data_IF_650543458919
#
_entry.id   IF_650543458919
#
_cell.length_a   1.000
_cell.length_b   1.000
_cell.length_c   1.000
_cell.angle_alpha   90.00
_cell.angle_beta   90.00
_cell.angle_gamma   90.00
#
_symmetry.space_group_name_H-M   'P 1'
#
loop_
_entity.id
_entity.type
_entity.pdbx_description
1 polymer ?
#
# COMPACT_ATOMS: atom_id res chain seq x y z
N UNK A 1 -5.17 22.18 0.35
CA UNK A 1 -5.03 22.27 1.43
C UNK A 1 -4.51 20.72 2.31
N UNK A 2 -3.46 20.26 2.25
CA UNK A 2 -3.03 19.20 2.92
C UNK A 2 -3.43 19.16 4.60
N UNK A 3 -3.85 18.41 4.86
CA UNK A 3 -4.60 18.47 6.11
C UNK A 3 -2.92 17.74 6.92
N UNK A 4 -2.21 18.54 8.03
CA UNK A 4 -1.50 17.77 8.87
C UNK A 4 -2.30 16.71 9.22
N UNK A 5 -1.30 15.61 9.50
CA UNK A 5 -2.45 14.42 10.56
C UNK A 5 -2.14 14.96 12.37
N UNK A 6 -3.81 14.45 12.46
CA UNK A 6 -3.28 14.47 13.69
C UNK A 6 -2.92 13.73 14.46
N UNK A 7 -2.87 14.06 16.04
CA UNK A 7 -2.06 13.93 16.87
C UNK A 7 -2.04 11.93 17.11
N UNK A 8 -0.30 11.50 17.33
CA UNK A 8 -0.25 10.31 16.43
C UNK A 8 -0.52 9.11 17.44
N UNK A 9 -1.03 8.79 18.78
CA UNK A 9 -1.33 8.03 19.81
C UNK A 9 -2.74 7.49 19.31
N UNK A 10 -3.41 8.43 18.41
CA UNK A 10 -5.19 8.35 17.98
C UNK A 10 -5.37 7.69 16.85
N UNK A 11 -4.42 7.24 16.02
CA UNK A 11 -4.48 6.66 14.63
C UNK A 11 -4.33 5.50 13.90
N UNK A 12 -4.27 4.63 15.23
CA UNK A 12 -3.28 3.33 15.47
C UNK A 12 -4.91 2.59 15.87
N UNK A 13 -6.33 2.84 15.16
CA UNK A 13 -7.02 2.47 15.59
C UNK A 13 -7.37 0.95 14.77
N UNK A 14 -7.13 -0.36 14.94
CA UNK A 14 -6.77 -1.72 14.86
C UNK A 14 -8.24 -1.95 13.51
N UNK A 15 -9.35 -1.33 14.82
CA UNK A 15 -10.81 -1.65 14.14
C UNK A 15 -11.11 -0.91 13.35
N UNK A 16 -10.78 0.19 12.63
CA UNK A 16 -11.08 1.05 11.25
C UNK A 16 -11.05 0.05 10.25
N UNK A 17 -12.13 0.29 9.61
CA UNK A 17 -12.34 -0.84 7.98
C UNK A 17 -10.90 0.14 7.30
N UNK A 18 -10.30 -0.76 6.41
CA UNK A 18 -9.17 -0.08 5.71
C UNK A 18 -9.55 0.84 5.11
N UNK A 19 -10.25 0.80 4.12
CA UNK A 19 -10.47 1.66 3.30
C UNK A 19 -10.81 3.11 3.47
N UNK A 20 -11.58 3.07 4.67
CA UNK A 20 -11.81 4.16 5.91
C UNK A 20 -10.66 5.09 6.70
N UNK A 21 -9.76 4.54 6.02
CA UNK A 21 -8.54 4.45 7.18
C UNK A 21 -8.10 6.10 6.95
N UNK A 22 -7.71 7.24 7.10
CA UNK A 22 -6.91 8.38 7.22
C UNK A 22 -5.96 8.40 6.17
N UNK A 23 -4.85 6.88 5.95
CA UNK A 23 -3.96 6.89 4.97
C UNK A 23 -3.95 6.39 3.54
N UNK A 24 -5.26 6.04 3.91
CA UNK A 24 -5.65 5.61 2.47
C UNK A 24 -6.03 6.67 1.70
N UNK A 25 -6.29 7.90 1.99
CA UNK A 25 -6.39 9.19 1.43
C UNK A 25 -5.63 9.51 0.78
N UNK A 26 -4.22 9.40 1.29
CA UNK A 26 -2.74 9.60 0.41
C UNK A 26 -2.30 9.06 -0.29
N UNK A 27 -1.37 9.35 -0.91
CA UNK A 27 -0.28 8.30 -1.90
C UNK A 27 0.74 7.59 -0.90
N UNK A 28 0.87 6.45 -1.66
CA UNK A 28 2.13 6.15 -1.00
C UNK A 28 3.52 6.80 -1.02
N UNK A 29 4.16 6.64 0.42
CA UNK A 29 5.72 7.79 -0.12
C UNK A 29 6.29 7.22 -0.84
N UNK A 30 7.21 8.17 -2.09
CA UNK A 30 7.99 7.60 -2.63
C UNK A 30 9.24 8.25 -2.61
N UNK A 31 9.75 9.13 -1.89
CA UNK A 31 11.13 10.31 -1.94
C UNK A 31 12.00 9.72 -0.68
N UNK A 32 11.18 9.88 0.40
CA UNK A 32 11.04 9.72 1.85
C UNK A 32 10.59 8.91 3.09
N UNK A 33 11.33 7.68 3.47
CA UNK A 33 10.61 7.28 5.03
C UNK A 33 9.21 8.51 5.31
N UNK A 34 8.61 7.72 5.96
CA UNK A 34 7.35 8.63 6.79
C UNK A 34 7.78 8.70 8.19
N UNK A 35 7.50 9.59 8.61
CA UNK A 35 7.84 9.75 9.85
C UNK A 35 7.24 8.65 10.69
N UNK A 36 5.78 8.20 10.88
CA UNK A 36 5.15 7.80 11.67
C UNK A 36 4.55 6.21 10.68
N UNK A 37 4.51 5.33 12.08
CA UNK A 37 3.88 3.39 11.27
C UNK A 37 2.32 3.85 10.94
N UNK A 38 2.20 2.81 10.26
CA UNK A 38 0.82 2.48 9.71
C UNK A 38 0.58 1.20 9.91
N UNK A 39 -0.87 0.72 10.10
CA UNK A 39 -1.39 -0.46 10.71
C UNK A 39 -0.66 -1.49 9.49
N UNK A 40 -0.16 -3.04 9.95
CA UNK A 40 0.00 -3.54 8.79
C UNK A 40 -0.45 -4.08 8.15
N UNK A 41 -1.94 -4.10 8.14
CA UNK A 41 -3.33 -4.45 7.49
C UNK A 41 -3.57 -3.53 5.98
N UNK A 42 -3.13 -2.02 6.61
CA UNK A 42 -3.53 -0.66 6.05
C UNK A 42 -2.39 -0.88 5.15
N UNK A 43 -0.99 -0.72 5.51
CA UNK A 43 0.24 -0.93 4.28
C UNK A 43 -0.11 -1.99 3.51
N UNK A 44 -0.38 -3.39 3.79
CA UNK A 44 -0.27 -4.19 2.79
C UNK A 44 -1.21 -3.89 2.01
N UNK A 45 -2.59 -3.64 2.10
CA UNK A 45 -3.39 -2.97 1.36
C UNK A 45 -3.06 -2.51 0.20
N UNK A 46 -2.44 -1.04 0.53
CA UNK A 46 -1.94 0.30 -0.32
C UNK A 46 -0.75 -0.40 -1.13
N UNK A 47 -0.08 -1.01 -0.46
CA UNK A 47 0.79 -1.93 -1.50
C UNK A 47 0.42 -2.68 -2.61
N UNK A 48 -0.52 -3.38 -2.34
CA UNK A 48 -1.35 -4.41 -3.23
C UNK A 48 -2.29 -3.94 -4.47
N UNK A 49 -2.70 -2.63 -3.96
CA UNK A 49 -3.53 -2.15 -4.72
C UNK A 49 -2.66 -1.14 -5.79
N UNK A 50 -1.40 -0.63 -5.27
CA UNK A 50 -0.81 -0.14 -6.39
C UNK A 50 0.26 -1.17 -7.34
N UNK A 51 0.33 -2.19 -6.63
CA UNK A 51 0.83 -3.30 -7.48
C UNK A 51 -0.02 -4.36 -8.20
N UNK A 52 -1.27 -3.88 -8.12
CA UNK A 52 -2.61 -4.25 -9.02
C UNK A 52 -2.08 -3.61 -10.47
N UNK A 53 -1.29 -2.74 -10.70
CA UNK A 53 -1.36 -1.53 -11.62
C UNK A 53 -0.39 -2.54 -12.71
N UNK A 54 0.82 -3.31 -12.14
CA UNK A 54 1.43 -3.63 -12.62
C UNK A 54 1.44 -4.81 -13.59
N UNK A 55 0.32 -5.27 -14.11
CA UNK A 55 0.02 -6.43 -15.08
C UNK A 55 -0.08 -7.44 -14.60
N UNK A 56 -0.29 -8.38 -15.09
CA UNK A 56 -0.20 -9.72 -14.87
C UNK A 56 1.22 -10.69 -15.46
N UNK A 57 2.21 -11.04 -15.02
CA UNK A 57 3.01 -11.75 -15.31
C UNK A 57 3.19 -12.78 -16.08
N UNK A 58 2.08 -13.89 -16.15
CA UNK A 58 1.49 -15.08 -16.71
C UNK A 58 1.34 -14.89 -17.57
N UNK A 59 0.44 -13.21 -18.23
CA UNK A 59 0.13 -12.96 -19.45
C UNK A 59 0.78 -12.15 -20.50
N UNK A 60 2.07 -11.98 -19.74
CA UNK A 60 3.36 -11.23 -20.28
C UNK A 60 4.11 -12.23 -21.10
N UNK A 61 3.74 -11.81 -22.70
CA UNK A 61 4.12 -12.96 -24.10
C UNK A 61 5.98 -11.93 -24.50
N UNK A 62 6.11 -10.84 -23.76
CA UNK A 62 7.02 -10.14 -24.44
C UNK A 62 8.42 -10.78 -23.66
N UNK A 63 8.38 -10.86 -22.22
CA UNK A 63 9.82 -11.42 -21.36
C UNK A 63 10.11 -12.47 -21.95
N UNK A 64 11.04 -12.78 -21.71
CA UNK A 64 11.85 -14.35 -21.90
C UNK A 64 12.24 -14.72 -20.56
N UNK A 65 11.63 -14.42 -19.46
CA UNK A 65 11.82 -14.73 -17.79
C UNK A 65 10.79 -15.54 -17.71
N UNK A 66 11.45 -16.26 -17.02
CA UNK A 66 10.23 -17.34 -16.21
C UNK A 66 9.20 -17.10 -15.24
N UNK A 67 8.06 -16.95 -15.12
CA UNK A 67 7.25 -16.25 -14.30
C UNK A 67 6.53 -17.54 -13.60
N UNK A 68 6.21 -18.47 -13.88
CA UNK A 68 5.82 -19.42 -13.17
C UNK A 68 7.12 -20.43 -12.99
N UNK A 69 6.87 -21.33 -11.21
CA UNK A 69 7.39 -22.27 -10.83
C UNK A 69 7.26 -23.19 -10.01
N UNK A 70 6.78 -24.51 -9.90
CA UNK A 70 6.04 -25.68 -9.68
C UNK A 70 6.25 -25.57 -7.34
N UNK A 71 5.35 -25.60 -6.98
CA UNK A 71 5.53 -25.33 -5.42
C UNK A 71 6.00 -27.08 -4.83
#
# INVERSE_FOLDING_TARGET
>A
MVKTPREPSEMLNESEPVYGHPFMCSNLATDTLPQHSVPARVAHQMIKDELALDGNPSMNLASFVTTYMER
#
